data_IF_552913152537
#
_entry.id   IF_552913152537
#
_cell.length_a   1.000
_cell.length_b   1.000
_cell.length_c   1.000
_cell.angle_alpha   90.00
_cell.angle_beta   90.00
_cell.angle_gamma   90.00
#
_symmetry.space_group_name_H-M   'P 1'
#
loop_
_entity.id
_entity.type
_entity.pdbx_description
1 polymer ?
#
# COMPACT_ATOMS: atom_id res chain seq x y z
N UNK A 1 1.81 5.48 -14.81
CA UNK A 1 2.35 5.44 -16.04
C UNK A 1 3.41 5.50 -15.70
N UNK A 2 4.52 5.66 -15.19
CA UNK A 2 6.00 5.35 -14.61
C UNK A 2 6.11 3.93 -14.86
N UNK A 3 5.29 2.61 -14.68
CA UNK A 3 4.90 1.07 -14.42
C UNK A 3 5.04 0.85 -16.08
N UNK A 4 4.47 1.48 -16.88
CA UNK A 4 4.44 1.95 -18.79
C UNK A 4 5.40 2.17 -19.01
N UNK A 5 6.39 2.51 -18.68
CA UNK A 5 7.84 3.78 -19.09
C UNK A 5 7.61 4.65 -19.69
N UNK A 6 6.48 5.61 -19.09
CA UNK A 6 6.11 6.64 -19.44
C UNK A 6 6.91 7.79 -18.40
N UNK A 7 7.83 8.10 -18.75
CA UNK A 7 8.71 8.91 -17.66
C UNK A 7 8.50 10.52 -17.68
N UNK A 8 7.74 10.77 -16.75
CA UNK A 8 7.48 11.80 -16.53
C UNK A 8 6.36 12.37 -14.76
N UNK A 9 5.80 13.71 -14.79
CA UNK A 9 5.97 13.63 -13.86
C UNK A 9 4.45 14.16 -13.78
N UNK A 10 3.33 13.60 -12.43
CA UNK A 10 1.97 13.08 -12.51
C UNK A 10 1.74 14.68 -11.99
N UNK A 11 0.93 15.56 -12.70
CA UNK A 11 -0.28 14.97 -13.90
C UNK A 11 0.57 15.62 -14.62
N UNK A 12 1.70 16.98 -14.98
CA UNK A 12 1.81 17.43 -15.58
C UNK A 12 2.80 16.74 -16.98
N UNK A 13 2.98 15.12 -17.16
CA UNK A 13 2.91 14.53 -18.28
C UNK A 13 1.64 14.50 -19.11
N UNK A 14 1.04 14.94 -18.78
CA UNK A 14 -0.53 14.81 -19.80
C UNK A 14 -0.64 16.10 -20.69
N UNK A 15 0.06 17.03 -20.23
CA UNK A 15 0.47 18.57 -21.01
C UNK A 15 1.54 18.51 -21.98
N UNK A 16 2.60 16.81 -21.87
CA UNK A 16 3.59 17.46 -22.85
C UNK A 16 3.52 16.72 -24.17
N UNK A 17 4.77 17.56 -25.17
CA UNK A 17 4.56 17.51 -26.18
C UNK A 17 4.74 16.43 -26.99
N UNK A 18 5.66 15.56 -26.25
CA UNK A 18 5.98 14.12 -26.82
C UNK A 18 5.25 12.72 -26.49
N UNK A 19 4.63 13.07 -25.06
CA UNK A 19 4.56 12.25 -24.65
C UNK A 19 2.83 12.72 -23.91
N UNK A 20 2.25 13.20 -24.04
CA UNK A 20 0.72 13.98 -23.55
C UNK A 20 0.08 13.15 -24.21
N UNK A 21 -0.36 12.88 -25.34
CA UNK A 21 -1.36 12.01 -25.80
C UNK A 21 -1.13 10.76 -25.76
N UNK A 22 -0.16 10.08 -25.52
CA UNK A 22 0.08 8.32 -24.75
C UNK A 22 -0.34 8.31 -23.80
N UNK A 23 -0.08 9.59 -22.93
CA UNK A 23 -0.60 9.34 -21.29
C UNK A 23 -2.07 9.73 -21.47
N UNK A 24 -2.68 10.45 -21.94
CA UNK A 24 -3.63 10.58 -21.86
C UNK A 24 -4.42 9.33 -22.26
N UNK A 25 -4.25 8.44 -23.47
CA UNK A 25 -4.49 7.20 -23.95
C UNK A 25 -4.95 5.95 -22.60
N UNK A 26 -3.25 5.84 -22.39
CA UNK A 26 -3.47 5.27 -21.28
C UNK A 26 -4.48 5.50 -20.03
N UNK A 27 -4.59 6.72 -19.73
CA UNK A 27 -5.07 7.07 -18.25
C UNK A 27 -6.99 6.65 -18.84
N UNK A 28 -7.19 6.98 -19.96
CA UNK A 28 -8.85 6.46 -19.96
C UNK A 28 -8.86 5.04 -20.47
N UNK A 29 -7.84 4.24 -20.96
CA UNK A 29 -7.99 2.81 -20.99
C UNK A 29 -7.76 2.12 -19.55
N UNK A 30 -7.01 2.88 -18.48
CA UNK A 30 -7.53 2.57 -16.84
C UNK A 30 -8.24 2.88 -16.53
N UNK A 31 -8.44 3.53 -16.76
CA UNK A 31 -10.09 4.63 -15.66
C UNK A 31 -11.51 3.40 -16.52
N UNK A 32 -11.10 3.16 -17.84
CA UNK A 32 -12.37 2.24 -18.69
C UNK A 32 -12.23 0.95 -17.90
N UNK A 33 -10.70 0.21 -17.69
CA UNK A 33 -10.79 -0.64 -17.27
C UNK A 33 -11.13 -1.33 -15.62
N UNK A 34 -10.57 0.38 -14.96
CA UNK A 34 -11.20 0.15 -13.38
C UNK A 34 -13.20 0.05 -13.28
N UNK A 35 -13.53 0.73 -14.26
CA UNK A 35 -14.73 1.11 -14.25
C UNK A 35 -15.58 -0.45 -14.25
N UNK A 36 -15.10 -1.43 -15.22
CA UNK A 36 -15.28 -2.42 -15.97
C UNK A 36 -15.00 -3.31 -14.53
N UNK A 37 -13.97 -3.45 -13.69
CA UNK A 37 -13.33 -3.95 -12.98
C UNK A 37 -14.71 -4.04 -12.02
N UNK A 38 -14.80 -3.06 -11.64
CA UNK A 38 -16.16 -2.33 -10.20
C UNK A 38 -17.24 -2.84 -10.70
N UNK A 39 -18.04 -2.26 -11.92
CA UNK A 39 -19.28 -2.79 -12.35
C UNK A 39 -19.55 -4.44 -12.11
N UNK A 40 -18.44 -4.96 -12.65
CA UNK A 40 -18.83 -6.27 -13.15
C UNK A 40 -18.27 -7.23 -11.62
N UNK A 41 -17.83 -6.71 -10.97
CA UNK A 41 -17.20 -6.82 -9.49
C UNK A 41 -15.67 -8.04 -10.27
N UNK A 42 -14.84 -7.83 -11.27
CA UNK A 42 -13.76 -9.04 -11.38
C UNK A 42 -13.08 -9.15 -11.03
N UNK A 43 -12.43 -7.90 -9.52
CA UNK A 43 -11.53 -8.41 -8.26
C UNK A 43 -12.40 -8.10 -7.55
N UNK A 44 -11.72 -8.73 -6.06
CA UNK A 44 -11.93 -8.47 -5.14
C UNK A 44 -11.17 -8.32 -4.09
N UNK A 45 -11.45 -7.28 -3.68
CA UNK A 45 -10.27 -6.96 -2.54
C UNK A 45 -10.31 -7.43 -0.93
N UNK A 46 -9.19 -8.29 -0.17
CA UNK A 46 -9.11 -8.95 1.08
C UNK A 46 -7.94 -8.53 1.94
N UNK A 47 -8.39 -8.33 3.03
CA UNK A 47 -7.08 -7.85 4.28
C UNK A 47 -7.61 -8.42 5.29
N UNK A 48 -6.73 -9.16 5.87
CA UNK A 48 -6.42 -9.17 7.48
C UNK A 48 -5.84 -8.30 7.72
N UNK A 49 -5.95 -7.70 9.12
CA UNK A 49 -5.09 -7.01 10.32
C UNK A 49 -5.50 -8.01 11.49
N UNK A 50 -4.30 -7.24 12.05
CA UNK A 50 -4.09 -7.57 13.56
C UNK A 50 -3.59 -6.81 14.51
N UNK A 51 -3.86 -6.21 15.63
CA UNK A 51 -2.83 -5.39 16.42
C UNK A 51 -2.35 -6.26 17.64
N UNK A 52 -1.14 -6.10 17.77
CA UNK A 52 -0.70 -7.41 18.70
C UNK A 52 0.59 -5.85 19.93
N UNK A 53 0.47 -6.73 21.03
CA UNK A 53 1.52 -6.04 21.99
C UNK A 53 2.86 -6.51 21.44
N UNK A 54 4.05 -5.39 21.28
CA UNK A 54 4.97 -5.47 20.86
C UNK A 54 6.23 -4.73 21.77
N UNK A 55 7.05 -4.41 21.26
CA UNK A 55 8.32 -4.37 22.36
C UNK A 55 9.51 -4.20 21.23
N UNK A 56 10.55 -3.96 21.48
CA UNK A 56 11.82 -3.14 20.66
C UNK A 56 12.73 -3.87 21.45
N UNK A 57 13.85 -5.01 20.61
CA UNK A 57 15.19 -5.84 21.42
C UNK A 57 16.57 -5.72 20.01
N UNK A 58 17.17 -4.23 20.20
CA UNK A 58 18.04 -4.03 19.56
C UNK A 58 17.15 -3.57 18.38
N UNK A 59 17.47 -4.41 17.09
CA UNK A 59 17.26 -3.89 16.03
C UNK A 59 15.62 -4.35 15.43
N UNK A 60 15.53 -5.42 16.50
CA UNK A 60 14.26 -6.07 16.11
C UNK A 60 13.05 -6.06 16.74
N UNK A 61 12.05 -5.93 16.21
CA UNK A 61 10.80 -5.99 16.85
C UNK A 61 9.81 -7.77 17.55
N UNK A 62 9.74 -7.54 19.09
CA UNK A 62 9.49 -9.12 19.28
C UNK A 62 7.74 -8.60 19.55
N UNK A 63 6.67 -9.46 18.80
CA UNK A 63 5.03 -9.68 18.70
C UNK A 63 4.87 -10.49 19.45
N UNK A 64 4.34 -10.24 20.69
CA UNK A 64 3.28 -11.24 21.80
C UNK A 64 2.49 -11.50 21.21
N UNK A 65 1.80 -13.49 20.79
CA UNK A 65 0.58 -13.65 20.51
C UNK A 65 0.70 -14.85 21.47
N UNK A 66 -0.88 -14.86 22.29
CA UNK A 66 -1.24 -16.52 23.35
C UNK A 66 0.12 -16.70 23.01
N UNK A 67 0.89 -15.81 24.97
CA UNK A 67 1.93 -16.62 24.92
C UNK A 67 3.48 -17.14 24.59
N UNK A 68 2.99 -16.59 22.95
CA UNK A 68 4.49 -17.08 22.18
C UNK A 68 4.66 -15.39 21.68
N UNK A 69 6.54 -15.35 21.37
CA UNK A 69 6.87 -14.17 21.50
C UNK A 69 7.56 -14.87 19.77
N UNK A 70 7.18 -14.05 18.70
CA UNK A 70 7.37 -14.01 17.46
C UNK A 70 8.16 -12.69 17.57
N UNK A 71 9.74 -13.51 16.93
CA UNK A 71 10.84 -11.73 15.92
C UNK A 71 11.05 -11.36 15.28
N UNK A 72 10.69 -10.46 14.57
CA UNK A 72 10.78 -9.58 13.58
C UNK A 72 11.75 -9.20 13.28
N UNK A 73 12.73 -9.73 12.51
CA UNK A 73 14.37 -8.73 12.48
C UNK A 73 14.08 -7.69 11.47
N UNK A 74 14.61 -6.83 11.77
CA UNK A 74 13.98 -5.34 10.87
C UNK A 74 15.88 -4.93 10.59
N UNK A 75 15.89 -4.27 9.39
CA UNK A 75 17.37 -3.72 8.51
C UNK A 75 17.20 -1.82 9.14
N UNK A 76 18.08 -1.64 9.86
CA UNK A 76 18.37 -0.54 9.70
C UNK A 76 18.85 0.06 8.63
N UNK A 77 18.70 1.46 8.18
CA UNK A 77 19.13 2.15 7.11
C UNK A 77 20.07 2.15 6.80
N UNK A 78 20.98 2.10 6.03
CA UNK A 78 22.15 1.95 5.18
C UNK A 78 22.86 2.80 4.59
N UNK A 79 21.54 3.56 4.15
CA UNK A 79 22.14 4.69 3.04
C UNK A 79 23.41 6.29 3.63
N UNK A 80 24.03 5.80 3.00
CA UNK A 80 25.21 6.81 3.58
C UNK A 80 24.75 8.49 3.47
N UNK A 81 23.81 8.78 2.87
CA UNK A 81 23.42 10.26 2.65
C UNK A 81 22.34 10.55 3.95
N UNK A 82 21.78 9.66 4.51
CA UNK A 82 20.63 9.31 5.53
C UNK A 82 21.21 10.50 6.94
N UNK A 83 20.60 11.10 7.46
CA UNK A 83 20.72 11.82 8.37
C UNK A 83 21.20 10.82 9.85
N UNK A 84 20.19 10.12 9.55
CA UNK A 84 20.30 8.43 11.10
C UNK A 84 20.25 7.41 9.89
N UNK A 85 19.87 6.55 11.00
CA UNK A 85 20.78 4.67 10.56
C UNK A 85 19.19 4.66 10.97
N UNK A 86 17.66 5.35 10.44
CA UNK A 86 17.02 4.62 11.46
C UNK A 86 16.21 3.01 10.91
N UNK A 87 15.61 2.58 11.61
CA UNK A 87 15.03 1.02 11.97
C UNK A 87 13.81 0.86 11.97
N UNK A 88 12.98 0.14 12.04
CA UNK A 88 11.07 0.09 11.99
C UNK A 88 11.12 -0.18 13.63
N UNK A 89 11.82 -0.51 14.55
CA UNK A 89 12.78 -1.08 15.82
C UNK A 89 12.26 0.10 16.46
N UNK A 90 13.18 1.41 15.78
CA UNK A 90 12.80 2.71 16.94
C UNK A 90 11.88 3.48 16.79
N UNK A 91 10.64 2.92 16.38
CA UNK A 91 9.10 3.30 16.25
C UNK A 91 8.41 2.28 17.61
N UNK A 92 9.15 1.39 18.34
CA UNK A 92 8.45 0.65 19.57
C UNK A 92 9.54 0.59 20.93
N UNK A 93 8.62 0.86 21.76
CA UNK A 93 9.23 0.97 22.56
C UNK A 93 10.33 -0.44 23.41
N UNK A 94 11.19 -0.29 23.93
CA UNK A 94 11.91 -1.07 24.05
C UNK A 94 11.33 -1.67 25.41
N UNK A 95 11.93 -3.59 25.43
CA UNK A 95 11.44 -4.18 26.10
C UNK A 95 11.48 -3.61 27.79
N UNK A 96 10.27 -3.65 28.37
CA UNK A 96 10.16 -3.29 29.99
C UNK A 96 10.11 -1.52 29.64
N UNK A 97 10.33 -1.14 29.28
CA UNK A 97 9.82 0.51 29.11
C UNK A 97 8.14 1.13 29.22
N UNK A 98 7.21 0.11 28.92
CA UNK A 98 5.94 0.08 28.78
C UNK A 98 5.00 -0.59 28.18
N UNK A 99 3.58 -0.08 27.66
CA UNK A 99 3.26 -1.56 26.84
C UNK A 99 3.10 -0.67 25.41
N UNK A 100 3.70 -1.23 24.42
CA UNK A 100 3.41 -0.77 23.07
C UNK A 100 2.48 -1.71 22.51
N UNK A 101 2.29 -1.41 20.53
CA UNK A 101 1.97 -2.47 19.91
C UNK A 101 1.92 -2.40 18.61
N UNK A 102 2.10 -2.97 17.76
CA UNK A 102 2.17 -3.07 16.46
C UNK A 102 1.06 -3.86 15.56
N UNK A 103 0.67 -3.03 14.86
CA UNK A 103 -0.55 -3.49 13.71
C UNK A 103 0.31 -4.12 12.55
N UNK A 104 0.12 -5.35 12.23
CA UNK A 104 0.04 -6.11 11.15
C UNK A 104 -0.70 -6.18 10.44
N UNK A 105 -0.96 -6.00 9.01
CA UNK A 105 -1.63 -6.58 7.70
C UNK A 105 -1.25 -6.93 6.87
N UNK A 106 -1.96 -7.25 6.15
CA UNK A 106 -2.03 -8.43 4.80
C UNK A 106 -3.06 -8.03 3.89
N UNK A 107 -2.84 -7.20 2.64
CA UNK A 107 -4.05 -6.90 2.10
C UNK A 107 -3.68 -7.62 0.10
N UNK A 108 -4.52 -7.61 -0.53
CA UNK A 108 -4.85 -8.20 -1.87
C UNK A 108 -5.31 -7.85 -2.32
N UNK A 109 -5.27 -7.34 -4.17
CA UNK A 109 -6.71 -7.37 -4.68
C UNK A 109 -6.20 -8.16 -6.21
N UNK A 110 -5.72 -9.29 -5.82
CA UNK A 110 -5.48 -10.48 -6.78
C UNK A 110 -6.52 -11.40 -6.79
N UNK A 111 -7.48 -11.86 -6.19
CA UNK A 111 -8.72 -12.36 -6.14
C UNK A 111 -9.60 -12.17 -7.36
N UNK A 112 -9.48 -13.38 -8.73
CA UNK A 112 -10.39 -12.94 -9.30
C UNK A 112 -9.34 -12.41 -11.00
N UNK A 113 -8.04 -11.63 -10.55
CA UNK A 113 -7.05 -11.41 -11.62
C UNK A 113 -6.73 -12.73 -12.56
N UNK A 114 -6.41 -13.74 -12.16
CA UNK A 114 -6.17 -14.79 -12.73
C UNK A 114 -7.43 -15.31 -13.99
N UNK A 115 -8.95 -15.22 -13.96
CA UNK A 115 -9.99 -15.14 -14.56
C UNK A 115 -9.89 -14.20 -15.73
N UNK A 116 -9.79 -13.06 -15.08
CA UNK A 116 -10.04 -11.76 -15.92
C UNK A 116 -8.58 -11.61 -17.09
N UNK A 117 -7.20 -11.96 -16.58
CA UNK A 117 -6.01 -12.09 -17.21
C UNK A 117 -6.23 -13.07 -18.57
N UNK A 118 -6.93 -14.02 -18.27
CA UNK A 118 -6.71 -15.65 -18.72
C UNK A 118 -8.24 -15.25 -20.13
N UNK A 119 -9.32 -14.65 -19.86
CA UNK A 119 -10.61 -14.52 -20.67
C UNK A 119 -9.56 -13.16 -21.46
N UNK A 120 -8.93 -12.39 -21.21
CA UNK A 120 -8.46 -11.54 -21.58
C UNK A 120 -7.47 -11.80 -22.98
N UNK A 121 -6.62 -12.65 -22.61
CA UNK A 121 -5.41 -13.37 -23.58
C UNK A 121 -6.04 -14.41 -24.51
N UNK A 122 -7.57 -15.08 -24.15
CA UNK A 122 -8.16 -15.73 -24.99
C UNK A 122 -9.30 -15.19 -25.72
N UNK A 123 -9.45 -13.89 -26.11
CA UNK A 123 -9.70 -12.73 -26.72
C UNK A 123 -8.59 -12.20 -27.40
N UNK A 124 -7.53 -12.67 -27.36
CA UNK A 124 -6.17 -11.85 -27.64
C UNK A 124 -6.03 -10.33 -27.41
N UNK A 125 -6.38 -10.15 -26.21
CA UNK A 125 -6.41 -8.61 -25.41
C UNK A 125 -4.78 -8.52 -24.74
N UNK A 126 -3.79 -8.70 -25.31
CA UNK A 126 -2.50 -8.82 -24.33
C UNK A 126 -2.63 -7.40 -23.92
N UNK A 127 -2.43 -6.71 -24.02
CA UNK A 127 -2.63 -5.19 -23.84
C UNK A 127 -3.85 -4.97 -22.71
N UNK A 128 -4.54 -5.39 -22.80
CA UNK A 128 -5.99 -5.32 -22.08
C UNK A 128 -5.26 -6.40 -20.38
N UNK A 129 -4.82 -7.90 -20.82
CA UNK A 129 -4.50 -8.67 -19.83
C UNK A 129 -2.95 -7.64 -19.18
N UNK A 130 -2.05 -6.96 -19.48
CA UNK A 130 -1.01 -5.78 -19.12
C UNK A 130 -1.64 -5.41 -18.07
N UNK A 131 -2.57 -4.47 -18.63
CA UNK A 131 -3.23 -3.09 -17.87
C UNK A 131 -3.74 -3.77 -16.45
N UNK A 132 -4.71 -4.94 -16.58
CA UNK A 132 -5.40 -5.61 -15.51
C UNK A 132 -4.40 -6.28 -14.54
N UNK A 133 -3.38 -6.08 -15.00
CA UNK A 133 -1.97 -6.73 -13.62
C UNK A 133 -1.68 -5.73 -12.87
N UNK A 134 -1.15 -4.48 -13.64
CA UNK A 134 -0.30 -3.14 -12.95
C UNK A 134 -1.84 -2.39 -12.37
N UNK A 135 -3.12 -2.55 -12.66
CA UNK A 135 -4.11 -1.86 -12.08
C UNK A 135 -4.53 -2.76 -10.59
N UNK A 136 -4.18 -4.27 -10.77
CA UNK A 136 -4.68 -4.90 -9.68
C UNK A 136 -3.00 -4.48 -8.58
N UNK A 137 -2.13 -4.53 -8.91
CA UNK A 137 -0.84 -4.07 -8.07
C UNK A 137 -1.57 -2.58 -7.16
N UNK A 138 -1.58 -1.71 -8.42
CA UNK A 138 -2.26 -0.27 -7.47
C UNK A 138 -3.54 -0.01 -6.93
N UNK A 139 -4.29 -0.92 -7.40
CA UNK A 139 -5.61 -1.10 -6.25
C UNK A 139 -5.24 -2.22 -4.82
N UNK A 140 -4.32 -2.53 -5.00
CA UNK A 140 -3.27 -3.31 -3.88
C UNK A 140 -2.93 -2.36 -3.14
N UNK A 141 -2.04 -0.87 -3.50
CA UNK A 141 -1.66 -0.24 -2.48
C UNK A 141 -2.33 0.98 -2.12
N UNK A 142 -3.22 1.51 -3.11
CA UNK A 142 -4.71 1.58 -2.66
C UNK A 142 -5.65 1.30 -1.71
N UNK A 143 -5.54 -0.12 -1.66
CA UNK A 143 -6.42 -0.77 -0.79
C UNK A 143 -5.21 -0.76 0.92
N UNK A 144 -4.59 -0.84 0.66
CA UNK A 144 -3.25 -0.71 1.78
C UNK A 144 -3.45 0.74 2.76
N UNK A 145 -2.86 1.81 1.95
CA UNK A 145 -3.28 2.98 2.45
C UNK A 145 -4.88 3.53 2.76
N UNK A 146 -6.08 2.57 2.35
CA UNK A 146 -7.04 2.78 2.76
C UNK A 146 -7.26 2.03 4.22
N UNK A 147 -7.21 1.01 3.99
CA UNK A 147 -6.95 0.13 5.35
C UNK A 147 -6.33 0.89 6.52
N UNK A 148 -5.07 1.47 6.42
CA UNK A 148 -4.62 2.31 7.42
C UNK A 148 -4.80 3.38 7.95
N UNK A 149 -5.69 3.93 7.38
CA UNK A 149 -6.51 5.36 7.67
C UNK A 149 -7.81 4.21 8.31
N UNK A 150 -8.73 3.55 8.02
CA UNK A 150 -9.22 2.72 8.65
C UNK A 150 -8.85 1.89 10.57
N UNK A 151 -7.80 1.59 10.14
CA UNK A 151 -6.96 1.14 11.39
C UNK A 151 -6.53 1.63 12.34
N UNK A 152 -5.77 3.37 12.05
CA UNK A 152 -6.14 4.65 12.74
C UNK A 152 -7.44 5.02 12.94
N UNK A 153 -8.67 5.26 12.39
CA UNK A 153 -9.73 5.88 12.81
C UNK A 153 -10.73 4.89 13.57
N UNK A 154 -11.02 3.46 13.02
CA UNK A 154 -11.94 2.48 13.53
C UNK A 154 -11.52 1.24 14.36
N UNK A 155 -10.46 1.12 13.74
CA UNK A 155 -9.73 -0.12 14.10
C UNK A 155 -9.25 -0.32 15.48
N UNK A 156 -7.98 0.67 15.73
CA UNK A 156 -7.03 1.01 16.15
C UNK A 156 -8.01 2.04 17.35
N UNK A 157 -8.05 3.43 16.73
CA UNK A 157 -9.48 4.20 17.05
C UNK A 157 -8.37 5.36 17.71
N UNK A 158 -7.54 5.25 17.57
CA UNK A 158 -6.44 6.66 17.99
C UNK A 158 -6.52 7.65 17.15
N UNK A 159 -7.10 7.96 16.24
CA UNK A 159 -7.65 8.73 15.68
C UNK A 159 -9.40 9.15 15.41
N UNK A 160 -10.02 8.61 15.94
CA UNK A 160 -11.61 8.53 15.57
C UNK A 160 -12.17 9.89 14.61
N UNK A 161 -11.52 10.93 15.02
CA UNK A 161 -11.88 11.97 14.32
C UNK A 161 -10.90 12.62 13.40
N UNK A 162 -10.44 12.00 12.39
CA UNK A 162 -9.37 11.82 11.38
C UNK A 162 -9.95 12.43 10.51
N UNK A 163 -10.65 13.65 9.43
CA UNK A 163 -11.44 14.24 8.32
C UNK A 163 -10.16 14.36 7.59
N UNK A 164 -8.07 13.93 7.09
CA UNK A 164 -7.34 14.59 6.40
C UNK A 164 -8.04 14.41 4.98
N UNK A 165 -7.67 14.82 3.97
CA UNK A 165 -7.68 14.98 2.90
C UNK A 165 -6.77 13.58 2.65
N UNK A 166 -6.90 13.45 1.06
CA UNK A 166 -6.01 12.07 0.94
C UNK A 166 -4.99 12.51 0.45
N UNK A 167 -4.81 13.37 -0.15
CA UNK A 167 -2.98 13.92 -0.35
C UNK A 167 -2.45 14.09 0.78
N UNK A 168 -2.50 14.69 2.04
CA UNK A 168 -2.06 14.45 3.39
C UNK A 168 -2.20 13.25 3.55
N UNK A 169 -2.59 12.27 3.43
CA UNK A 169 -2.53 11.19 3.93
C UNK A 169 -1.42 10.50 3.16
N UNK A 170 -0.99 10.32 1.68
CA UNK A 170 -0.69 10.15 1.05
C UNK A 170 0.78 10.77 0.97
N UNK A 171 0.93 12.19 1.84
CA UNK A 171 2.02 12.47 2.12
C UNK A 171 2.32 12.39 3.44
N UNK A 172 2.03 11.56 3.98
CA UNK A 172 2.49 10.76 5.17
C UNK A 172 2.54 12.09 6.46
N UNK A 173 1.48 13.13 6.31
CA UNK A 173 1.00 14.27 7.35
C UNK A 173 0.13 13.67 8.42
N UNK A 174 -0.27 12.74 8.80
CA UNK A 174 -0.82 11.83 9.94
C UNK A 174 0.06 11.85 11.00
N UNK A 175 -0.58 11.29 12.08
CA UNK A 175 0.10 11.55 13.28
C UNK A 175 -0.35 9.88 13.83
N UNK A 176 0.55 9.31 15.01
CA UNK A 176 0.52 8.76 15.28
C UNK A 176 1.17 7.28 14.35
N UNK A 177 1.23 5.98 14.52
CA UNK A 177 1.56 4.75 13.84
C UNK A 177 2.08 5.38 12.25
N UNK A 178 3.03 5.14 12.21
CA UNK A 178 3.84 4.97 10.61
C UNK A 178 3.27 3.50 9.88
N UNK A 179 2.95 3.90 8.86
CA UNK A 179 2.94 2.78 8.13
C UNK A 179 3.96 2.41 7.18
N UNK A 180 4.43 1.17 7.34
CA UNK A 180 5.47 0.93 6.09
C UNK A 180 5.66 -0.47 5.58
N UNK A 181 5.67 -0.82 4.35
CA UNK A 181 5.87 -1.46 3.53
C UNK A 181 7.01 -2.48 3.15
#
# INVERSE_FOLDING_TARGET
ISSWGLKGRWPEILFSSDKGEEARKLVDDAQTMLYRIGREKLLTLNAVVGIFPAFSRGDDIVVEREGRKVVLPQLRCQSASAAENLSLADYVLPEGEGDDYVCLFAASAGFGLHELVTGLRESGDEYGAILAKLLADRLAEAFAEALHVAVRRDLWGFEAGETMPVQEVLAGNYQGARMAF
#
